data_IF_403672440235
#
_entry.id   IF_403672440235
#
_cell.length_a   1.000
_cell.length_b   1.000
_cell.length_c   1.000
_cell.angle_alpha   90.00
_cell.angle_beta   90.00
_cell.angle_gamma   90.00
#
_symmetry.space_group_name_H-M   'P 1'
#
loop_
_entity.id
_entity.type
_entity.pdbx_description
1 polymer ?
#
# COMPACT_ATOMS: atom_id res chain seq x y z
N UNK A 1 -21.38 -14.65 -15.19
CA UNK A 1 -20.75 -15.16 -15.64
C UNK A 1 -19.27 -14.69 -16.14
N UNK A 2 -19.51 -13.54 -16.95
CA UNK A 2 -18.27 -12.85 -17.84
C UNK A 2 -16.94 -12.51 -16.75
N UNK A 3 -17.39 -12.14 -15.40
CA UNK A 3 -16.43 -11.91 -14.66
C UNK A 3 -15.36 -12.62 -13.69
N UNK A 4 -15.39 -13.81 -13.91
CA UNK A 4 -15.08 -15.27 -13.21
C UNK A 4 -14.03 -15.46 -14.64
N UNK A 5 -13.94 -15.19 -15.49
CA UNK A 5 -13.39 -15.47 -16.72
C UNK A 5 -12.15 -14.21 -16.78
N UNK A 6 -12.53 -13.25 -16.60
CA UNK A 6 -11.18 -12.09 -16.35
C UNK A 6 -10.95 -12.00 -15.46
N UNK A 7 -10.94 -12.39 -14.38
CA UNK A 7 -10.23 -12.60 -12.99
C UNK A 7 -9.44 -14.17 -12.92
N UNK A 8 -9.71 -14.84 -13.41
CA UNK A 8 -9.28 -16.21 -13.79
C UNK A 8 -7.90 -16.20 -14.96
N UNK A 9 -7.99 -14.68 -15.65
CA UNK A 9 -7.31 -14.46 -17.28
C UNK A 9 -6.45 -13.82 -16.70
N UNK A 10 -6.46 -12.89 -15.74
CA UNK A 10 -5.80 -11.89 -15.26
C UNK A 10 -4.82 -12.71 -14.07
N UNK A 11 -5.31 -13.73 -13.19
CA UNK A 11 -4.37 -14.06 -12.57
C UNK A 11 -3.13 -14.77 -12.88
N UNK A 12 -3.84 -15.68 -14.03
CA UNK A 12 -2.53 -16.57 -15.28
C UNK A 12 -1.82 -15.91 -16.22
N UNK A 13 -2.05 -14.10 -16.23
CA UNK A 13 -0.87 -13.50 -17.00
C UNK A 13 -0.47 -12.70 -15.79
N UNK A 14 -0.52 -12.12 -14.33
CA UNK A 14 -0.34 -11.18 -13.87
C UNK A 14 -0.15 -12.12 -12.52
N UNK A 15 1.47 -12.12 -12.35
CA UNK A 15 1.59 -12.83 -10.88
C UNK A 15 1.19 -11.86 -9.68
N UNK A 16 0.75 -11.97 -8.55
CA UNK A 16 -0.09 -11.84 -7.40
C UNK A 16 0.81 -10.28 -7.14
N UNK A 17 2.21 -9.95 -7.51
CA UNK A 17 2.89 -9.01 -7.22
C UNK A 17 2.67 -7.70 -8.29
N UNK A 18 2.47 -8.37 -9.39
CA UNK A 18 2.01 -7.04 -10.22
C UNK A 18 0.94 -6.90 -9.91
N UNK A 19 0.01 -7.85 -10.05
CA UNK A 19 -1.56 -6.55 -9.45
C UNK A 19 -1.73 -5.95 -8.06
N UNK A 20 -0.19 -6.12 -6.91
CA UNK A 20 -0.51 -5.48 -5.82
C UNK A 20 0.42 -4.58 -6.56
N UNK A 21 1.46 -3.99 -7.29
CA UNK A 21 1.90 -2.64 -7.68
C UNK A 21 1.36 -2.29 -8.40
N UNK A 22 0.18 -2.56 -9.68
CA UNK A 22 -0.79 -1.66 -9.87
C UNK A 22 -1.46 -1.25 -9.07
N UNK A 23 -2.33 -1.92 -8.15
CA UNK A 23 -2.90 -1.34 -6.80
C UNK A 23 -2.58 -0.42 -6.33
N UNK A 24 -1.16 -0.55 -5.83
CA UNK A 24 -0.71 0.72 -5.07
C UNK A 24 0.34 1.62 -5.87
N UNK A 25 0.04 1.74 -7.28
CA UNK A 25 0.44 2.98 -7.88
C UNK A 25 -1.44 3.59 -8.40
N UNK A 26 -2.20 3.17 -8.67
CA UNK A 26 -3.70 3.38 -8.64
C UNK A 26 -4.54 4.13 -7.71
N UNK A 27 -4.36 3.98 -6.34
CA UNK A 27 -4.90 4.44 -4.99
C UNK A 27 -4.79 5.73 -5.11
N UNK A 28 -5.29 6.73 -4.60
CA UNK A 28 -4.88 8.05 -4.44
C UNK A 28 -4.49 8.22 -2.85
N UNK A 29 -3.35 8.72 -2.54
CA UNK A 29 -2.62 8.71 -0.87
C UNK A 29 -2.81 10.34 -0.22
N UNK A 30 -3.57 10.48 -1.24
CA UNK A 30 -3.95 12.48 -0.64
C UNK A 30 -4.14 13.12 -1.89
N UNK A 31 -4.60 14.36 -1.52
CA UNK A 31 -5.08 15.11 -2.48
C UNK A 31 -4.41 15.48 -3.71
N UNK A 32 -4.64 14.48 -5.14
CA UNK A 32 -4.11 15.02 -6.00
C UNK A 32 -2.63 13.82 -5.87
N UNK A 33 -2.15 13.07 -5.09
CA UNK A 33 -1.35 11.81 -4.83
C UNK A 33 -0.69 10.63 -5.49
N UNK A 34 -0.77 10.38 -6.64
CA UNK A 34 -1.46 9.35 -6.81
C UNK A 34 0.28 8.20 -7.18
N UNK A 35 -0.29 7.27 -6.31
CA UNK A 35 0.63 5.92 -6.60
C UNK A 35 1.86 6.03 -5.23
N UNK A 36 2.46 4.94 -4.81
CA UNK A 36 3.03 4.32 -3.96
C UNK A 36 4.43 5.46 -3.84
N UNK A 37 4.96 5.82 -5.09
CA UNK A 37 6.17 6.45 -4.86
C UNK A 37 5.94 7.84 -4.78
N UNK A 38 4.81 8.60 -5.60
CA UNK A 38 4.63 9.71 -4.90
C UNK A 38 4.27 10.32 -3.56
N UNK A 39 3.54 9.43 -2.64
CA UNK A 39 3.60 9.10 -1.67
C UNK A 39 4.87 9.33 -1.14
N UNK A 40 5.49 8.23 -1.05
CA UNK A 40 6.62 8.40 -0.41
C UNK A 40 7.76 9.59 -0.57
N UNK A 41 7.73 10.52 -1.65
CA UNK A 41 8.30 11.29 -1.93
C UNK A 41 7.42 12.74 -1.53
N UNK A 42 6.12 12.74 -1.58
CA UNK A 42 5.86 13.69 -0.61
C UNK A 42 5.95 13.42 0.91
N UNK A 43 5.28 12.45 1.48
CA UNK A 43 5.33 12.49 2.99
C UNK A 43 6.99 11.94 3.53
N UNK A 44 7.90 11.27 3.06
CA UNK A 44 9.12 11.22 3.73
C UNK A 44 10.38 11.90 3.05
N UNK A 45 9.68 12.14 1.92
CA UNK A 45 11.12 13.04 0.59
C UNK A 45 11.94 11.92 0.43
N UNK A 46 11.71 10.27 0.32
CA UNK A 46 12.34 9.34 -0.10
C UNK A 46 11.75 8.58 -1.31
N UNK A 47 12.43 7.91 -2.41
CA UNK A 47 11.90 7.02 -3.04
C UNK A 47 11.23 5.83 -2.56
N UNK A 48 10.16 4.88 -3.21
CA UNK A 48 9.31 4.15 -2.47
C UNK A 48 10.35 3.10 -1.97
N UNK A 49 11.38 2.34 -2.88
CA UNK A 49 12.31 1.44 -2.79
C UNK A 49 12.78 1.67 -1.51
N UNK A 50 13.38 3.10 -0.90
CA UNK A 50 13.81 3.08 0.26
C UNK A 50 12.52 3.32 1.78
N UNK A 51 11.40 3.04 1.62
CA UNK A 51 10.62 2.96 2.85
C UNK A 51 11.12 1.89 4.02
N UNK A 52 11.51 2.36 5.21
CA UNK A 52 11.28 1.33 6.06
C UNK A 52 10.18 0.74 6.54
N UNK A 53 9.78 -0.29 7.52
CA UNK A 53 8.67 -1.09 7.71
C UNK A 53 7.70 -0.06 8.50
N UNK A 54 8.53 0.85 9.21
CA UNK A 54 7.19 2.19 9.93
C UNK A 54 6.55 2.83 8.58
N UNK A 55 7.46 3.39 7.86
CA UNK A 55 6.86 4.38 6.79
C UNK A 55 6.14 3.44 6.16
N UNK A 56 6.43 2.57 5.18
CA UNK A 56 5.10 1.74 4.47
C UNK A 56 4.14 1.09 5.57
N UNK A 57 4.34 1.08 6.78
CA UNK A 57 3.18 0.40 7.45
C UNK A 57 2.04 1.86 8.02
N UNK A 58 2.95 3.00 7.91
CA UNK A 58 2.59 4.28 8.45
C UNK A 58 1.02 4.97 7.27
N UNK A 59 1.80 4.76 5.55
CA UNK A 59 0.93 4.37 4.48
C UNK A 59 0.14 3.75 4.65
N UNK A 60 0.23 2.41 4.36
CA UNK A 60 -0.75 1.25 4.60
C UNK A 60 -2.02 1.89 4.86
N UNK A 61 -1.65 2.10 6.70
CA UNK A 61 -2.53 2.67 7.59
C UNK A 61 -3.31 3.86 7.77
N UNK A 62 -2.73 4.90 6.65
CA UNK A 62 -3.71 6.02 5.88
C UNK A 62 -4.67 5.70 4.95
N UNK A 63 -4.41 4.74 4.10
CA UNK A 63 -5.34 4.47 2.94
C UNK A 63 -6.69 4.72 2.99
N UNK A 64 -7.37 4.27 4.65
CA UNK A 64 -8.67 4.38 5.04
C UNK A 64 -8.66 6.19 5.27
N UNK A 65 -8.09 6.67 5.53
CA UNK A 65 -7.85 8.01 5.55
C UNK A 65 -8.04 8.83 4.04
N UNK A 66 -7.35 8.27 2.98
CA UNK A 66 -6.73 9.27 1.76
C UNK A 66 -6.52 9.74 2.26
N UNK A 67 -5.81 10.41 2.57
CA UNK A 67 -4.51 11.17 3.32
C UNK A 67 -4.10 10.95 4.50
N UNK A 68 -2.24 10.98 4.62
CA UNK A 68 -1.16 11.29 5.58
C UNK A 68 -1.64 12.33 6.04
N UNK A 69 -1.93 12.63 7.86
CA UNK A 69 -1.70 13.80 8.46
C UNK A 69 -0.58 13.82 8.95
N UNK A 70 -0.04 15.27 8.69
CA UNK A 70 1.50 15.45 9.50
C UNK A 70 1.58 15.94 10.76
N UNK A 71 0.22 15.13 11.83
CA UNK A 71 0.02 15.07 13.14
C UNK A 71 -0.50 13.21 13.00
N UNK A 72 -0.30 12.28 12.66
CA UNK A 72 -0.69 11.26 12.86
C UNK A 72 -1.60 10.91 14.22
N UNK A 73 -2.93 10.62 13.92
CA UNK A 73 -4.00 10.50 15.58
C UNK A 73 -3.38 9.22 15.85
N UNK A 74 -3.67 9.30 17.73
CA UNK A 74 -3.46 7.71 18.35
C UNK A 74 -3.97 6.22 17.05
N UNK A 75 -5.49 6.77 16.90
CA UNK A 75 -5.99 5.71 16.32
C UNK A 75 -4.96 5.52 15.05
N UNK A 76 -4.22 5.96 14.13
CA UNK A 76 -4.08 5.94 13.27
C UNK A 76 -2.34 5.03 13.22
N UNK A 77 -1.51 5.36 14.64
CA UNK A 77 -0.86 5.07 15.10
C UNK A 77 -0.71 3.61 15.49
N UNK A 78 -2.21 2.96 16.32
CA UNK A 78 -2.70 1.99 16.49
C UNK A 78 -2.70 0.85 15.70
N UNK A 79 -3.46 1.47 14.34
CA UNK A 79 -3.34 0.52 12.88
C UNK A 79 -2.07 0.51 12.75
N UNK A 80 -1.16 1.29 12.21
CA UNK A 80 0.10 1.29 12.01
C UNK A 80 0.74 0.24 12.53
N UNK A 81 1.14 -0.02 13.79
CA UNK A 81 1.32 -1.06 14.94
C UNK A 81 0.58 -2.10 14.36
N UNK A 82 -0.22 -2.82 14.43
CA UNK A 82 -1.29 -3.86 14.10
C UNK A 82 -0.77 -4.24 12.52
N UNK A 83 -0.20 -3.48 11.64
CA UNK A 83 0.16 -3.95 10.28
C UNK A 83 1.71 -3.81 10.64
N UNK A 84 2.40 -3.49 11.70
CA UNK A 84 3.70 -3.78 11.78
C UNK A 84 3.54 -5.50 12.06
N UNK A 85 3.14 -5.76 13.54
CA UNK A 85 3.11 -7.09 14.18
C UNK A 85 2.37 -7.75 13.21
N UNK A 86 1.53 -7.64 12.28
CA UNK A 86 1.03 -8.58 11.08
C UNK A 86 2.19 -9.09 10.71
N UNK A 87 2.75 -7.99 9.42
CA UNK A 87 4.02 -8.13 8.66
C UNK A 87 4.86 -9.34 8.68
N UNK A 88 5.22 -9.56 9.91
CA UNK A 88 6.21 -10.76 10.70
C UNK A 88 5.42 -12.17 10.04
N UNK A 89 4.09 -11.94 9.87
CA UNK A 89 2.87 -13.40 10.29
C UNK A 89 2.41 -13.61 8.54
N UNK A 90 2.95 -12.49 7.71
CA UNK A 90 2.67 -12.89 6.13
C UNK A 90 3.67 -13.52 5.58
N UNK A 91 2.94 -14.42 4.64
CA UNK A 91 3.22 -14.94 3.99
C UNK A 91 3.20 -13.78 2.41
N UNK A 92 4.43 -13.73 1.95
CA UNK A 92 3.94 -12.65 1.07
C UNK A 92 4.14 -13.91 -0.51
N UNK A 93 2.91 -13.44 -1.59
CA UNK A 93 3.21 -14.63 -2.84
C UNK A 93 4.59 -14.41 -3.40
N UNK A 94 5.17 -15.83 -3.70
CA UNK A 94 5.91 -15.53 -4.16
C UNK A 94 6.73 -15.10 -5.83
N UNK A 95 7.67 -14.39 -5.54
CA UNK A 95 8.06 -13.56 -6.85
C UNK A 95 7.94 -14.24 -8.34
#
# INVERSE_FOLDING_TARGET
>A
MRELFIVQQLETELSKHRIFEIYLNVIEWGDGIWGAEAAARMYFRIPASKLNREQAALLAAAIANSRLPANPSKRLLRRQQFILDRMDNVELPYP
#
